data_IF_678116929827
#
_entry.id   IF_678116929827
#
_cell.length_a   1.000
_cell.length_b   1.000
_cell.length_c   1.000
_cell.angle_alpha   90.00
_cell.angle_beta   90.00
_cell.angle_gamma   90.00
#
_symmetry.space_group_name_H-M   'P 1'
#
loop_
_entity.id
_entity.type
_entity.pdbx_description
1 polymer ?
#
# COMPACT_ATOMS: atom_id res chain seq x y z
N UNK A 1 5.80 10.15 5.75
CA UNK A 1 4.94 9.86 4.47
C UNK A 1 3.03 9.83 5.30
N UNK A 2 2.06 10.76 4.92
CA UNK A 2 0.94 10.20 5.18
C UNK A 2 -0.21 9.19 4.69
N UNK A 3 -0.15 8.29 5.41
CA UNK A 3 -1.38 7.33 4.84
C UNK A 3 -2.99 7.57 4.89
N UNK A 4 -3.52 7.29 4.12
CA UNK A 4 -4.99 7.63 3.59
C UNK A 4 -5.52 5.89 2.67
N UNK A 5 -6.29 5.16 3.69
CA UNK A 5 -7.47 4.33 3.62
C UNK A 5 -8.52 4.48 2.29
N UNK A 6 -8.42 3.53 0.59
CA UNK A 6 -9.68 4.32 0.06
C UNK A 6 -11.27 3.30 0.54
N UNK A 7 -10.54 2.27 1.64
CA UNK A 7 -11.84 1.40 1.58
C UNK A 7 -11.69 1.02 3.20
N UNK A 8 -12.85 0.52 3.59
CA UNK A 8 -12.50 0.60 5.18
C UNK A 8 -12.54 -0.42 5.26
N UNK A 9 -11.90 -1.78 4.87
CA UNK A 9 -11.67 -2.87 5.25
C UNK A 9 -10.17 -2.79 5.46
N UNK A 10 -9.33 -1.55 4.55
CA UNK A 10 -7.58 -2.00 4.46
C UNK A 10 -7.41 -1.30 6.08
N UNK A 11 -7.93 0.11 6.78
CA UNK A 11 -8.07 0.59 7.72
C UNK A 11 -8.28 -0.76 9.39
N UNK A 12 -9.09 -1.22 8.46
CA UNK A 12 -9.65 -2.50 9.70
C UNK A 12 -8.12 -3.64 10.03
N UNK A 13 -8.27 -3.61 8.75
CA UNK A 13 -6.87 -4.57 8.37
C UNK A 13 -5.67 -4.28 9.02
N UNK A 14 -4.91 -2.89 8.85
CA UNK A 14 -4.11 -2.23 9.83
C UNK A 14 -4.62 -1.99 11.32
N UNK A 15 -5.74 -1.92 11.61
CA UNK A 15 -5.95 -1.48 13.15
C UNK A 15 -6.16 -2.64 13.60
N UNK A 16 -6.12 -4.12 13.60
CA UNK A 16 -6.25 -5.40 14.17
C UNK A 16 -7.84 -6.03 13.65
N UNK A 17 -8.82 -5.34 13.31
CA UNK A 17 -10.06 -5.48 13.03
C UNK A 17 -10.41 -6.58 11.97
N UNK A 18 -10.19 -7.38 12.39
CA UNK A 18 -10.42 -8.46 10.95
C UNK A 18 -11.54 -9.37 10.85
N UNK A 19 -12.46 -9.25 11.99
CA UNK A 19 -13.66 -9.90 12.35
C UNK A 19 -14.74 -10.34 11.10
N UNK A 20 -14.55 -9.08 10.77
CA UNK A 20 -15.95 -9.57 9.91
C UNK A 20 -15.14 -9.64 7.81
N UNK A 21 -13.79 -10.37 7.79
CA UNK A 21 -13.27 -10.56 6.55
C UNK A 21 -12.61 -11.30 6.80
N UNK A 22 -13.70 -12.85 6.44
CA UNK A 22 -12.72 -14.17 6.93
C UNK A 22 -11.41 -14.30 5.86
N UNK A 23 -11.22 -13.98 4.45
CA UNK A 23 -9.88 -14.61 4.36
C UNK A 23 -9.21 -14.06 4.80
N UNK A 24 -8.80 -12.73 5.58
CA UNK A 24 -7.70 -12.07 6.01
C UNK A 24 -7.64 -12.62 7.71
N UNK A 25 -8.88 -12.54 7.98
CA UNK A 25 -9.16 -13.68 9.62
C UNK A 25 -8.46 -15.18 9.38
N UNK A 26 -8.48 -15.97 8.30
CA UNK A 26 -7.99 -17.02 8.34
C UNK A 26 -6.46 -17.00 7.63
N UNK A 27 -5.78 -16.02 7.30
CA UNK A 27 -4.61 -15.79 7.62
C UNK A 27 -3.93 -14.22 8.13
N UNK A 28 -3.97 -14.52 9.11
CA UNK A 28 -2.99 -13.64 10.16
C UNK A 28 -2.01 -13.46 9.65
N UNK A 29 -0.89 -14.54 9.31
CA UNK A 29 0.58 -13.56 8.15
C UNK A 29 0.29 -13.00 7.54
N UNK A 30 -0.87 -12.90 6.21
CA UNK A 30 -1.05 -11.75 5.26
C UNK A 30 -1.16 -10.71 6.05
N UNK A 31 -2.08 -10.64 7.00
CA UNK A 31 -2.20 -9.54 8.08
C UNK A 31 -1.25 -8.41 8.70
N UNK A 32 -0.15 -9.43 9.59
CA UNK A 32 1.24 -9.02 9.72
C UNK A 32 1.81 -8.63 8.98
N UNK A 33 1.93 -9.43 7.39
CA UNK A 33 2.82 -8.72 6.58
C UNK A 33 2.32 -7.26 5.99
N UNK A 34 1.13 -7.12 5.63
CA UNK A 34 0.42 -5.93 5.35
C UNK A 34 0.72 -4.39 6.10
N UNK A 35 0.41 -4.79 7.29
CA UNK A 35 0.62 -3.91 8.42
C UNK A 35 2.03 -3.62 8.39
N UNK A 36 2.96 -4.40 8.45
CA UNK A 36 4.33 -4.29 8.39
C UNK A 36 4.69 -3.02 7.04
N UNK A 37 4.32 -3.71 5.88
CA UNK A 37 4.71 -2.73 4.95
C UNK A 37 3.75 -1.85 5.03
N UNK A 38 2.29 -1.40 5.97
CA UNK A 38 2.13 -0.14 5.26
C UNK A 38 2.89 0.58 6.46
N UNK A 39 3.54 0.22 7.86
CA UNK A 39 4.36 1.14 8.36
C UNK A 39 5.71 1.63 7.51
N UNK A 40 6.29 0.61 6.81
CA UNK A 40 7.35 0.66 6.22
C UNK A 40 7.33 1.99 5.03
N UNK A 41 6.25 1.98 4.53
CA UNK A 41 5.39 3.30 3.49
C UNK A 41 5.21 4.20 4.61
N UNK A 42 4.98 4.49 5.61
CA UNK A 42 4.89 5.45 6.86
C UNK A 42 6.13 6.10 7.04
N UNK A 43 7.61 5.52 7.36
CA UNK A 43 8.36 5.47 7.46
C UNK A 43 9.43 5.88 5.96
N UNK A 44 9.01 6.45 5.15
CA UNK A 44 9.55 7.21 3.72
C UNK A 44 9.03 8.38 4.16
N UNK A 45 10.32 9.13 3.67
CA UNK A 45 10.11 10.84 3.44
C UNK A 45 9.86 11.23 1.76
N UNK A 46 10.40 10.60 0.92
CA UNK A 46 10.89 10.88 -0.12
C UNK A 46 10.24 9.43 -1.07
N UNK A 47 9.29 9.57 -1.81
CA UNK A 47 8.75 8.04 -2.75
C UNK A 47 10.10 7.96 -3.62
N UNK A 48 10.96 8.26 -3.85
CA UNK A 48 12.31 8.03 -4.80
C UNK A 48 12.91 6.63 -3.50
N UNK A 49 12.61 6.81 -1.68
CA UNK A 49 13.16 5.69 -1.48
C UNK A 49 12.28 4.54 -1.87
N UNK A 50 11.58 4.14 -2.36
CA UNK A 50 10.61 2.82 -2.51
C UNK A 50 11.44 2.21 -3.91
N UNK A 51 12.05 3.07 -4.91
CA UNK A 51 13.02 2.29 -5.98
C UNK A 51 14.63 1.55 -5.00
N UNK A 52 14.65 2.15 -3.69
CA UNK A 52 15.62 1.76 -3.26
C UNK A 52 15.63 0.56 -2.37
N UNK A 53 14.57 0.58 -1.72
CA UNK A 53 13.78 -0.70 -0.95
C UNK A 53 13.27 -1.81 -1.87
N UNK A 54 14.29 -2.26 -2.54
CA UNK A 54 14.11 -3.41 -3.50
C UNK A 54 13.25 -4.81 -2.91
N UNK A 55 12.94 -5.31 -1.28
CA UNK A 55 12.17 -6.04 -0.93
C UNK A 55 10.52 -5.55 -1.34
N UNK A 56 10.65 -4.34 -1.24
CA UNK A 56 8.80 -3.81 -1.60
C UNK A 56 8.55 -3.77 -3.60
N UNK A 57 9.62 -4.03 -4.21
CA UNK A 57 9.33 -3.98 -5.87
C UNK A 57 8.37 -3.08 -6.26
N UNK A 58 8.80 -2.39 -5.70
CA UNK A 58 8.26 -0.67 -6.29
C UNK A 58 7.81 -0.44 -7.63
N UNK A 59 6.76 -0.66 -7.93
CA UNK A 59 6.25 -0.38 -9.87
C UNK A 59 4.95 0.54 -9.93
N UNK A 60 5.34 1.56 -10.63
CA UNK A 60 4.31 2.01 -11.54
C UNK A 60 3.63 1.72 -12.54
N UNK A 61 1.92 1.75 -12.40
CA UNK A 61 1.51 1.00 -13.24
C UNK A 61 1.45 2.38 -14.39
N UNK A 62 1.21 1.68 -16.07
CA UNK A 62 1.29 2.53 -16.99
C UNK A 62 0.20 2.27 -18.17
N UNK A 63 -0.37 2.71 -18.79
CA UNK A 63 -1.79 2.38 -19.73
C UNK A 63 -2.57 2.43 -18.94
N UNK A 64 -4.08 2.04 -19.08
CA UNK A 64 -5.43 2.17 -18.69
C UNK A 64 -4.82 2.05 -16.80
N UNK A 65 -3.71 1.91 -15.89
CA UNK A 65 -4.02 1.92 -15.00
C UNK A 65 -2.78 2.74 -14.65
N UNK A 66 -2.58 3.98 -15.09
CA UNK A 66 -1.94 4.57 -14.89
C UNK A 66 -2.05 6.18 -13.83
N UNK A 67 -0.89 5.90 -13.11
CA UNK A 67 -1.46 6.54 -11.57
C UNK A 67 -1.78 6.08 -10.82
N UNK A 68 -1.59 4.78 -10.89
CA UNK A 68 -1.57 3.55 -9.98
C UNK A 68 0.06 3.13 -9.31
N UNK A 69 0.41 3.19 -8.45
CA UNK A 69 1.59 2.57 -7.73
C UNK A 69 1.38 0.85 -7.10
N UNK A 70 2.38 0.27 -7.03
CA UNK A 70 2.29 -0.75 -6.35
C UNK A 70 3.71 -1.83 -5.52
N UNK A 71 2.99 -2.33 -4.25
CA UNK A 71 4.65 -2.87 -3.83
C UNK A 71 3.90 -3.79 -3.21
N UNK A 72 4.94 -4.93 -3.29
CA UNK A 72 4.95 -5.90 -2.31
C UNK A 72 4.82 -6.20 -1.20
N UNK A 73 3.53 -7.29 -0.68
CA UNK A 73 3.66 -7.28 0.66
C UNK A 73 3.93 -8.67 0.69
N UNK A 74 3.84 -9.83 0.02
CA UNK A 74 4.68 -11.43 -0.18
C UNK A 74 4.44 -11.33 -1.76
N UNK A 75 4.74 -12.94 -2.19
CA UNK A 75 4.73 -13.30 -3.81
C UNK A 75 3.95 -13.37 -4.29
N UNK A 76 2.54 -13.29 -3.36
CA UNK A 76 1.32 -13.10 -4.21
C UNK A 76 0.59 -11.77 -3.69
N UNK A 77 0.60 -11.10 -2.88
CA UNK A 77 -0.02 -10.04 -2.35
C UNK A 77 0.82 -8.36 -2.75
N UNK A 78 -0.28 -7.58 -3.67
CA UNK A 78 -0.04 -6.66 -3.57
C UNK A 78 -0.57 -5.41 -3.05
N UNK A 79 -0.17 -4.30 -1.92
CA UNK A 79 -0.96 -2.95 -2.23
C UNK A 79 -0.61 -1.98 -3.39
N UNK A 80 -1.69 -1.99 -3.77
CA UNK A 80 -1.97 -0.89 -4.70
C UNK A 80 -2.31 0.40 -4.08
N UNK A 81 -1.89 1.70 -4.48
CA UNK A 81 -2.03 2.89 -3.92
C UNK A 81 -1.82 3.96 -5.01
N UNK A 82 -2.48 5.21 -4.27
CA UNK A 82 -1.86 6.19 -5.24
C UNK A 82 -1.16 7.52 -4.90
N UNK A 83 0.07 8.11 -5.57
CA UNK A 83 0.55 9.12 -5.08
C UNK A 83 -0.07 10.52 -5.27
N UNK A 84 -0.16 10.71 -4.06
CA UNK A 84 -1.17 12.56 -3.89
C UNK A 84 0.06 13.44 -3.65
N UNK A 85 0.44 14.20 -4.76
CA UNK A 85 1.35 15.43 -4.52
C UNK A 85 1.17 16.36 -3.18
N UNK A 86 1.64 17.02 -2.60
CA UNK A 86 1.92 18.41 -1.80
C UNK A 86 0.82 19.14 -2.09
N UNK A 87 -0.02 20.19 -1.01
CA UNK A 87 -1.09 21.10 -2.00
C UNK A 87 0.20 22.50 -2.34
N UNK A 88 1.71 22.68 -1.21
CA UNK A 88 2.22 23.48 -1.32
C UNK A 88 3.66 23.49 -2.54
N UNK A 89 3.92 21.83 -2.54
CA UNK A 89 4.95 21.88 -3.87
C UNK A 89 4.41 20.47 -4.34
N UNK A 90 3.70 20.80 -5.77
CA UNK A 90 3.18 19.37 -6.58
C UNK A 90 4.31 18.58 -6.86
N UNK A 91 5.63 18.83 -7.08
CA UNK A 91 6.36 17.72 -7.37
C UNK A 91 7.06 17.02 -5.73
N UNK A 92 6.73 16.77 -5.16
CA UNK A 92 6.69 16.36 -3.80
C UNK A 92 5.61 15.37 -3.44
N UNK A 93 5.74 14.19 -2.31
CA UNK A 93 3.99 13.51 -2.54
C UNK A 93 4.37 13.09 -1.14
N UNK A 94 3.22 14.04 -0.55
CA UNK A 94 2.92 13.24 0.94
C UNK A 94 1.76 12.29 1.92
N UNK A 95 1.23 11.95 0.46
CA UNK A 95 0.28 11.52 1.04
C UNK A 95 0.10 10.17 -0.32
N UNK A 96 -0.03 8.91 0.47
CA UNK A 96 -0.44 7.78 -0.27
C UNK A 96 -1.46 7.16 0.10
N UNK A 97 -2.45 6.97 -0.77
CA UNK A 97 -3.85 6.94 -1.14
C UNK A 97 -4.20 5.57 -1.00
N UNK A 98 -3.89 4.51 0.00
CA UNK A 98 -3.66 2.79 0.29
C UNK A 98 -5.17 2.38 -1.01
N UNK A 99 -5.29 1.88 -2.32
CA UNK A 99 -6.49 1.87 -3.01
C UNK A 99 -6.84 0.04 -2.57
N UNK A 100 -6.05 -1.09 -2.36
CA UNK A 100 -6.40 -1.96 -2.54
C UNK A 100 -5.16 -3.12 -1.89
N UNK A 101 -5.78 -4.39 -1.37
CA UNK A 101 -4.51 -5.29 -1.01
C UNK A 101 -4.45 -6.27 -1.76
N UNK A 102 -4.29 -6.61 -3.25
CA UNK A 102 -4.87 -7.24 -4.36
C UNK A 102 -3.73 -8.54 -4.71
N UNK A 103 -4.35 -9.70 -4.77
CA UNK A 103 -3.71 -10.97 -5.60
C UNK A 103 -2.99 -10.86 -6.54
N UNK A 104 -1.93 -10.73 -6.47
CA UNK A 104 -0.86 -10.81 -7.81
C UNK A 104 -1.76 -11.90 -9.02
N UNK A 105 -2.52 -11.62 -10.32
CA UNK A 105 -2.89 -12.55 -11.16
C UNK A 105 -4.65 -12.45 -11.00
N UNK A 106 -5.30 -11.93 -9.99
CA UNK A 106 -6.84 -11.72 -10.21
C UNK A 106 -7.07 -10.52 -10.07
#
# INVERSE_FOLDING_TARGET
MKIVFSKTYLADLYEGNVRDYKEYKSNPQLVKQYVKTIDKLKGITDVQQLYQLKSLHYSKKTGDLAGVSAVWVNEKYRILFREIASEEDSLTIDILKIADLSKHYE
#
